data_IF_606427524221
#
_entry.id   IF_606427524221
#
_cell.length_a   1.000
_cell.length_b   1.000
_cell.length_c   1.000
_cell.angle_alpha   90.00
_cell.angle_beta   90.00
_cell.angle_gamma   90.00
#
_symmetry.space_group_name_H-M   'P 1'
#
loop_
_entity.id
_entity.type
_entity.pdbx_description
1 polymer ?
#
# COMPACT_ATOMS: atom_id res chain seq x y z
N UNK A 1 -8.18 18.75 -33.48
CA UNK A 1 -6.97 19.25 -32.60
C UNK A 1 -6.96 20.07 -31.61
N UNK A 2 -7.55 20.84 -31.21
CA UNK A 2 -7.71 21.72 -30.08
C UNK A 2 -7.99 21.10 -28.72
N UNK A 3 -8.94 20.13 -28.70
CA UNK A 3 -9.21 18.99 -27.32
C UNK A 3 -7.91 18.71 -27.31
N UNK A 4 -6.83 17.86 -27.83
CA UNK A 4 -5.94 17.21 -27.67
C UNK A 4 -4.53 18.11 -27.25
N UNK A 5 -4.55 19.48 -27.44
CA UNK A 5 -3.64 20.86 -26.98
C UNK A 5 -4.07 20.77 -25.52
N UNK A 6 -5.67 21.13 -24.95
CA UNK A 6 -6.10 21.33 -24.10
C UNK A 6 -5.75 20.45 -23.04
N UNK A 7 -5.67 18.89 -23.62
CA UNK A 7 -5.73 17.64 -22.66
C UNK A 7 -4.23 17.77 -22.17
N UNK A 8 -3.45 17.76 -23.04
CA UNK A 8 -2.15 18.05 -23.32
C UNK A 8 -1.40 19.09 -22.25
N UNK A 9 -1.91 19.97 -22.16
CA UNK A 9 -1.69 21.12 -21.32
C UNK A 9 -2.27 20.93 -20.02
N UNK A 10 -3.37 20.51 -19.81
CA UNK A 10 -4.27 19.93 -18.28
C UNK A 10 -3.03 18.46 -17.85
N UNK A 11 -2.62 17.59 -18.65
CA UNK A 11 -1.43 16.74 -18.41
C UNK A 11 -0.37 17.64 -17.92
N UNK A 12 0.39 18.43 -18.66
CA UNK A 12 1.24 18.97 -18.16
C UNK A 12 1.72 19.67 -16.55
N UNK A 13 0.03 20.42 -16.81
CA UNK A 13 -0.35 21.23 -15.70
C UNK A 13 -0.19 20.42 -14.06
N UNK A 14 -1.01 19.24 -14.38
CA UNK A 14 -0.92 18.19 -13.30
C UNK A 14 0.64 17.31 -12.92
N UNK A 15 1.24 17.17 -13.87
CA UNK A 15 2.52 16.81 -13.93
C UNK A 15 3.84 17.79 -13.19
N UNK A 16 3.01 19.02 -13.18
CA UNK A 16 4.09 20.29 -12.95
C UNK A 16 3.59 20.32 -11.54
N UNK A 17 2.35 20.23 -10.98
CA UNK A 17 1.50 20.09 -9.42
C UNK A 17 2.25 19.60 -8.52
N UNK A 18 2.26 18.02 -9.27
CA UNK A 18 2.76 17.22 -8.76
C UNK A 18 4.52 16.71 -8.57
N UNK A 19 5.25 17.44 -9.78
CA UNK A 19 6.37 17.60 -9.07
C UNK A 19 6.76 18.83 -7.82
N UNK A 20 6.20 19.63 -7.92
CA UNK A 20 6.15 20.87 -6.99
C UNK A 20 5.73 20.44 -5.72
N UNK A 21 4.75 19.75 -5.30
CA UNK A 21 4.26 18.96 -4.19
C UNK A 21 5.15 17.75 -3.35
N UNK A 22 5.68 16.84 -4.23
CA UNK A 22 7.10 16.46 -3.99
C UNK A 22 8.28 16.88 -3.47
N UNK A 23 8.84 18.41 -4.31
CA UNK A 23 9.96 18.80 -3.87
C UNK A 23 9.59 19.69 -2.75
N UNK A 24 8.14 20.29 -2.04
CA UNK A 24 7.92 21.01 -1.53
C UNK A 24 7.91 20.04 -0.34
N UNK A 25 7.53 18.77 0.03
CA UNK A 25 7.81 17.95 0.65
C UNK A 25 9.28 17.78 1.41
N UNK A 26 9.59 18.30 2.85
CA UNK A 26 11.52 17.99 3.05
C UNK A 26 11.06 16.16 3.21
N UNK A 27 11.68 15.96 2.23
CA UNK A 27 12.20 13.69 2.94
C UNK A 27 13.06 13.80 3.60
N UNK A 28 12.72 13.33 4.64
CA UNK A 28 13.86 13.19 6.10
C UNK A 28 15.13 12.73 4.96
N UNK A 29 16.17 13.77 5.37
CA UNK A 29 17.26 13.32 4.83
C UNK A 29 18.19 12.40 5.78
N UNK A 30 18.44 10.79 5.62
CA UNK A 30 18.96 10.34 6.33
C UNK A 30 19.15 8.68 5.63
N UNK A 31 19.83 8.34 6.43
CA UNK A 31 20.00 6.75 5.57
C UNK A 31 19.02 6.45 6.26
N UNK A 32 17.97 5.94 4.87
CA UNK A 32 17.22 4.70 4.76
C UNK A 32 17.76 3.33 5.81
N UNK A 33 17.51 3.30 7.22
CA UNK A 33 18.36 2.39 7.65
C UNK A 33 17.62 1.34 7.13
N UNK A 34 18.76 0.35 7.00
CA UNK A 34 18.12 -1.14 6.26
C UNK A 34 17.73 -1.70 7.44
N UNK A 35 16.01 -1.47 6.48
CA UNK A 35 15.07 -1.85 7.76
C UNK A 35 15.33 -3.57 7.72
N UNK A 36 15.75 -4.19 8.63
CA UNK A 36 15.28 -5.26 8.77
C UNK A 36 14.28 -6.54 9.11
N UNK A 37 14.36 -7.50 8.64
CA UNK A 37 13.58 -8.13 9.15
C UNK A 37 13.22 -8.30 10.52
N UNK A 38 13.88 -8.45 11.49
CA UNK A 38 13.54 -8.00 12.87
C UNK A 38 12.93 -6.87 13.63
N UNK A 39 13.41 -5.40 12.32
CA UNK A 39 12.51 -4.44 13.29
C UNK A 39 11.31 -4.44 12.54
N UNK A 40 11.03 -5.15 11.36
CA UNK A 40 9.80 -5.59 11.09
C UNK A 40 8.34 -6.31 12.13
N UNK A 41 9.47 -7.43 12.63
CA UNK A 41 8.95 -8.20 12.72
C UNK A 41 8.16 -7.41 14.61
N UNK A 42 9.23 -6.76 14.73
CA UNK A 42 8.79 -5.89 16.31
C UNK A 42 7.69 -4.56 15.81
N UNK A 43 7.56 -4.09 14.98
CA UNK A 43 6.55 -2.94 14.56
C UNK A 43 5.67 -4.04 14.48
N UNK A 44 5.31 -5.22 14.06
CA UNK A 44 3.62 -6.33 13.34
C UNK A 44 3.54 -6.59 14.63
N UNK A 45 4.30 -7.21 15.51
CA UNK A 45 3.96 -7.96 16.74
C UNK A 45 3.81 -7.30 18.13
N UNK A 46 5.08 -6.23 18.11
CA UNK A 46 5.66 -5.06 19.47
C UNK A 46 6.51 -5.84 20.15
N UNK A 47 7.26 -5.15 20.78
CA UNK A 47 8.08 -5.28 21.87
C UNK A 47 7.53 -5.47 23.67
N UNK A 48 6.21 -5.19 23.30
CA UNK A 48 5.28 -5.32 24.83
C UNK A 48 3.53 -5.56 24.51
N UNK A 49 3.52 -6.06 25.54
CA UNK A 49 2.05 -6.29 25.34
C UNK A 49 0.97 -5.12 25.18
N UNK A 50 0.40 -5.39 24.04
CA UNK A 50 -0.81 -4.08 23.61
C UNK A 50 0.09 -3.22 22.67
N UNK A 51 1.47 -3.26 22.18
CA UNK A 51 2.03 -2.80 21.27
C UNK A 51 2.09 -3.37 20.11
N UNK A 52 2.26 -2.57 18.89
CA UNK A 52 2.54 -2.98 17.25
C UNK A 52 1.00 -3.32 16.80
N UNK A 53 0.91 -4.03 15.50
CA UNK A 53 -0.22 -4.48 15.16
C UNK A 53 -0.46 -5.66 14.32
N UNK A 54 -0.61 -6.67 15.78
CA UNK A 54 -0.49 -7.72 15.93
C UNK A 54 -2.25 -7.99 15.81
N UNK A 55 -3.03 -7.24 15.97
CA UNK A 55 -4.32 -7.15 16.08
C UNK A 55 -5.39 -7.16 14.20
N UNK A 56 -4.34 -5.76 13.49
CA UNK A 56 -4.57 -5.76 12.02
C UNK A 56 -4.52 -7.01 11.01
N UNK A 57 -2.84 -7.51 11.52
CA UNK A 57 -2.17 -8.65 11.11
C UNK A 57 -3.07 -10.30 11.18
N UNK A 58 -3.90 -10.22 12.36
CA UNK A 58 -5.13 -11.31 12.48
C UNK A 58 -6.09 -10.92 11.97
N UNK A 59 -6.73 -9.93 11.92
CA UNK A 59 -7.80 -9.40 10.94
C UNK A 59 -7.36 -9.78 8.96
N UNK A 60 -6.47 -9.52 8.51
CA UNK A 60 -5.99 -9.59 7.44
C UNK A 60 -5.71 -11.33 7.36
N UNK A 61 -5.37 -12.04 8.24
CA UNK A 61 -5.59 -13.59 8.27
C UNK A 61 -6.45 -14.25 7.80
N UNK A 62 -7.73 -13.19 8.79
CA UNK A 62 -8.85 -13.73 8.47
C UNK A 62 -9.62 -13.26 7.00
N UNK A 63 -9.27 -12.29 6.73
CA UNK A 63 -9.45 -12.01 5.31
C UNK A 63 -9.32 -12.63 4.13
N UNK A 64 -7.83 -13.58 4.41
CA UNK A 64 -6.84 -13.78 3.64
C UNK A 64 -7.93 -15.82 3.58
N UNK A 65 -8.50 -15.41 4.92
CA UNK A 65 -9.20 -16.88 5.25
C UNK A 65 -10.14 -17.50 4.36
N UNK A 66 -10.87 -15.72 4.56
CA UNK A 66 -12.82 -15.75 3.68
C UNK A 66 -12.19 -15.67 2.19
N UNK A 67 -11.19 -15.27 1.51
CA UNK A 67 -11.02 -15.13 0.63
C UNK A 67 -10.29 -16.38 0.15
N UNK A 68 -9.97 -17.03 0.83
CA UNK A 68 -9.69 -18.72 -0.20
C UNK A 68 -10.49 -19.14 -0.12
N UNK A 69 -11.52 -19.33 1.21
CA UNK A 69 -12.70 -20.16 1.22
C UNK A 69 -13.40 -19.67 -0.01
N UNK A 70 -13.77 -18.55 0.01
CA UNK A 70 -14.31 -18.15 -1.47
C UNK A 70 -14.19 -18.36 -2.98
N UNK A 71 -12.74 -18.36 -2.86
CA UNK A 71 -12.10 -18.84 -4.48
C UNK A 71 -12.29 -20.42 -4.46
N UNK A 72 -12.25 -21.39 -3.37
CA UNK A 72 -12.41 -22.13 -3.40
C UNK A 72 -13.55 -22.85 -3.89
N UNK A 73 -15.03 -22.16 -3.82
CA UNK A 73 -16.49 -22.24 -3.52
C UNK A 73 -16.49 -22.07 -5.33
N UNK A 74 -15.73 -21.14 -5.81
CA UNK A 74 -16.73 -20.55 -7.25
C UNK A 74 -15.25 -21.37 -8.26
N UNK A 75 -14.42 -22.21 -7.45
CA UNK A 75 -13.61 -22.54 -8.40
C UNK A 75 -14.31 -24.35 -8.62
N UNK A 76 -14.98 -24.40 -7.54
CA UNK A 76 -15.58 -25.96 -7.43
C UNK A 76 -17.21 -25.85 -8.28
N UNK A 77 -17.83 -24.12 -8.46
CA UNK A 77 -19.09 -24.05 -9.30
C UNK A 77 -18.40 -24.16 -10.36
N UNK A 78 -17.36 -23.72 -10.91
CA UNK A 78 -16.96 -23.57 -12.30
C UNK A 78 -16.85 -25.05 -13.27
N UNK A 79 -16.71 -25.97 -12.19
CA UNK A 79 -16.22 -27.25 -12.55
C UNK A 79 -17.07 -28.51 -12.47
N UNK A 80 -18.52 -28.26 -12.00
CA UNK A 80 -20.31 -28.57 -12.73
C UNK A 80 -20.72 -28.23 -13.67
#
# INVERSE_FOLDING_TARGET
MRANVVRALAIGFMALLFVLTMTAVSWPEGDMDAISNEDVAWKLFGTEPGTGYAVILFLIGLLLLVALLGGVFLAKEERE
#
